data_IF_756749774587
#
_entry.id   IF_756749774587
#
_cell.length_a   1.000
_cell.length_b   1.000
_cell.length_c   1.000
_cell.angle_alpha   90.00
_cell.angle_beta   90.00
_cell.angle_gamma   90.00
#
_symmetry.space_group_name_H-M   'P 1'
#
loop_
_entity.id
_entity.type
_entity.pdbx_description
1 polymer ?
#
# COMPACT_ATOMS: atom_id res chain seq x y z
N UNK A 1 43.78 -12.27 7.90
CA UNK A 1 42.75 -11.91 8.22
C UNK A 1 41.74 -12.43 7.20
N UNK A 2 41.18 -13.54 7.92
CA UNK A 2 40.27 -14.26 6.91
C UNK A 2 39.30 -13.31 7.05
N UNK A 3 38.14 -13.15 6.04
CA UNK A 3 37.09 -12.90 6.11
C UNK A 3 36.29 -13.43 6.52
N UNK A 4 35.78 -14.01 7.86
CA UNK A 4 34.57 -14.81 7.93
C UNK A 4 33.08 -14.38 7.56
N UNK A 5 33.15 -15.31 6.17
CA UNK A 5 32.04 -15.38 5.45
C UNK A 5 30.47 -15.63 6.59
N UNK A 6 29.92 -14.61 7.14
CA UNK A 6 28.59 -14.91 7.57
C UNK A 6 28.04 -15.68 6.51
N UNK A 7 27.42 -17.61 7.31
CA UNK A 7 26.27 -17.65 6.20
C UNK A 7 25.32 -17.08 6.30
N UNK A 8 24.78 -17.05 4.77
CA UNK A 8 23.72 -16.21 4.32
C UNK A 8 22.39 -17.61 4.54
N UNK A 9 22.20 -17.73 6.12
CA UNK A 9 20.81 -18.53 6.67
C UNK A 9 20.40 -18.27 6.00
N UNK A 10 19.55 -19.15 4.95
CA UNK A 10 18.39 -19.16 3.88
C UNK A 10 17.17 -19.45 5.23
N UNK A 11 15.77 -18.89 5.01
CA UNK A 11 14.65 -18.59 5.83
C UNK A 11 14.07 -19.45 5.79
N UNK A 12 14.13 -20.51 7.17
CA UNK A 12 13.94 -21.26 7.79
C UNK A 12 12.56 -21.48 8.45
N UNK A 13 11.42 -21.83 7.45
CA UNK A 13 9.87 -22.00 7.56
C UNK A 13 9.57 -23.16 8.63
N UNK A 14 10.13 -23.99 9.46
CA UNK A 14 10.32 -24.53 10.15
C UNK A 14 10.59 -24.27 11.34
N UNK A 15 11.54 -23.34 11.55
CA UNK A 15 11.93 -22.35 12.97
C UNK A 15 10.79 -21.27 12.92
N UNK A 16 10.47 -20.93 11.88
CA UNK A 16 9.28 -19.82 11.99
C UNK A 16 7.77 -20.41 12.33
N UNK A 17 7.30 -21.15 12.22
CA UNK A 17 6.19 -21.83 12.38
C UNK A 17 6.01 -22.58 13.98
N UNK A 18 7.35 -23.29 14.47
CA UNK A 18 7.41 -23.86 15.74
C UNK A 18 7.57 -22.18 16.78
N UNK A 19 7.50 -21.30 16.10
CA UNK A 19 7.05 -19.85 17.11
C UNK A 19 5.99 -19.05 16.91
N UNK A 20 5.17 -19.68 16.32
CA UNK A 20 3.58 -18.88 16.49
C UNK A 20 3.31 -20.05 16.54
N UNK A 21 3.38 -21.10 16.78
CA UNK A 21 2.25 -22.28 17.73
C UNK A 21 1.69 -22.29 19.28
N UNK A 22 2.47 -21.47 19.62
CA UNK A 22 2.25 -20.90 20.71
C UNK A 22 1.24 -19.47 20.84
N UNK A 23 1.18 -18.74 19.66
CA UNK A 23 0.20 -17.48 19.34
C UNK A 23 -1.08 -17.97 18.26
N UNK A 24 -1.19 -19.04 18.25
CA UNK A 24 -2.07 -19.75 17.04
C UNK A 24 -3.29 -20.57 18.08
N UNK A 25 -4.91 -20.47 17.81
CA UNK A 25 -5.56 -21.49 17.87
C UNK A 25 -5.01 -22.79 17.48
N UNK A 26 -5.45 -24.53 18.17
CA UNK A 26 -4.95 -25.50 17.01
C UNK A 26 -5.18 -25.90 15.94
N UNK A 27 -6.23 -25.32 15.95
CA UNK A 27 -6.92 -25.15 14.09
C UNK A 27 -6.54 -23.88 12.97
N UNK A 28 -6.53 -23.01 13.54
CA UNK A 28 -5.52 -22.15 12.36
C UNK A 28 -4.13 -22.03 12.52
N UNK A 29 -3.60 -22.78 13.50
CA UNK A 29 -2.34 -23.27 13.40
C UNK A 29 -2.13 -24.12 12.09
N UNK A 30 -2.93 -24.98 12.63
CA UNK A 30 -3.13 -26.44 11.16
C UNK A 30 -3.06 -26.31 10.51
N UNK A 31 -4.04 -25.12 9.70
CA UNK A 31 -4.51 -24.37 8.42
C UNK A 31 -2.85 -23.91 7.97
N UNK A 32 -2.73 -22.59 8.64
CA UNK A 32 -1.04 -22.10 8.64
C UNK A 32 -0.24 -22.99 8.29
N UNK A 33 0.13 -24.08 8.82
CA UNK A 33 0.88 -25.32 8.45
C UNK A 33 0.64 -25.68 7.30
N UNK A 34 -0.09 -26.31 6.68
CA UNK A 34 -0.47 -26.74 5.23
C UNK A 34 -0.17 -25.66 4.67
N UNK A 35 -0.78 -24.24 4.57
CA UNK A 35 -0.40 -23.33 3.52
C UNK A 35 1.02 -22.73 3.35
N UNK A 36 1.86 -23.15 4.45
CA UNK A 36 3.09 -22.50 4.43
C UNK A 36 4.37 -24.26 3.76
N UNK A 37 3.51 -25.18 4.18
CA UNK A 37 4.03 -26.51 3.20
C UNK A 37 3.53 -26.65 2.14
N UNK A 38 2.82 -26.04 1.58
CA UNK A 38 2.02 -26.11 -0.18
C UNK A 38 3.03 -24.70 -0.87
N UNK A 39 3.30 -23.31 -0.16
CA UNK A 39 3.48 -22.36 -0.91
C UNK A 39 5.13 -22.51 -0.98
N UNK A 40 5.73 -23.19 0.15
CA UNK A 40 7.34 -23.37 0.67
C UNK A 40 8.27 -21.63 0.31
N UNK A 41 7.83 -21.37 1.26
CA UNK A 41 8.51 -19.86 1.17
C UNK A 41 9.95 -20.15 1.68
N UNK A 42 10.78 -19.76 0.73
CA UNK A 42 12.46 -19.68 0.76
C UNK A 42 12.49 -17.93 1.37
N UNK A 43 12.12 -16.94 1.64
CA UNK A 43 12.30 -15.85 1.95
C UNK A 43 11.28 -15.72 3.45
N UNK A 44 11.62 -14.48 3.98
CA UNK A 44 10.65 -13.92 4.97
C UNK A 44 9.50 -13.06 4.51
N UNK A 45 9.87 -12.35 3.65
CA UNK A 45 8.55 -12.07 3.09
C UNK A 45 7.52 -12.58 2.19
N UNK A 46 7.91 -13.86 1.63
CA UNK A 46 7.05 -14.63 1.37
C UNK A 46 5.94 -15.83 2.12
N UNK A 47 6.93 -16.33 3.52
CA UNK A 47 6.24 -16.16 4.50
C UNK A 47 4.59 -15.56 5.06
N UNK A 48 5.67 -14.10 5.14
CA UNK A 48 4.34 -12.98 5.57
C UNK A 48 3.23 -13.01 4.32
N UNK A 49 3.65 -13.10 3.38
CA UNK A 49 2.69 -13.70 1.96
C UNK A 49 1.60 -14.49 2.30
N UNK A 50 2.50 -15.67 2.56
CA UNK A 50 1.25 -16.63 3.06
C UNK A 50 0.62 -16.87 4.11
N UNK A 51 0.96 -16.03 5.10
CA UNK A 51 -0.10 -15.40 6.31
C UNK A 51 -1.11 -14.89 5.97
N UNK A 52 -0.70 -13.86 5.35
CA UNK A 52 -2.02 -13.26 4.23
C UNK A 52 -3.21 -13.66 3.21
N UNK A 53 -2.17 -14.73 2.92
CA UNK A 53 -3.22 -15.43 1.97
C UNK A 53 -3.92 -16.38 2.87
N UNK A 54 -3.53 -17.06 3.94
CA UNK A 54 -3.89 -17.81 4.42
C UNK A 54 -5.31 -17.00 5.41
N UNK A 55 -5.17 -15.91 5.92
CA UNK A 55 -6.35 -15.25 6.75
C UNK A 55 -7.30 -15.16 5.61
N UNK A 56 -6.51 -14.54 4.34
CA UNK A 56 -7.65 -14.04 3.47
C UNK A 56 -9.17 -15.12 2.74
N UNK A 57 -8.17 -16.64 2.73
CA UNK A 57 -9.39 -17.54 2.06
C UNK A 57 -9.76 -18.75 2.99
N UNK A 58 -9.53 -18.04 4.05
CA UNK A 58 -9.67 -19.17 5.06
C UNK A 58 -10.22 -19.02 6.51
N UNK A 59 -10.39 -17.62 6.60
CA UNK A 59 -10.45 -16.49 7.71
C UNK A 59 -9.80 -17.02 9.13
N UNK A 60 -8.92 -17.27 9.16
CA UNK A 60 -8.47 -17.87 10.08
C UNK A 60 -7.94 -16.77 11.08
N UNK A 61 -7.77 -16.72 12.35
CA UNK A 61 -7.12 -15.65 13.55
C UNK A 61 -5.74 -15.73 13.33
N UNK A 62 -4.79 -14.50 12.84
CA UNK A 62 -3.18 -14.60 12.78
C UNK A 62 -2.75 -14.13 13.98
N UNK A 63 -1.84 -14.38 14.30
CA UNK A 63 -1.14 -13.88 15.36
C UNK A 63 -0.97 -12.37 14.99
N UNK A 64 -0.49 -11.72 16.33
CA UNK A 64 -0.30 -9.79 16.18
C UNK A 64 0.89 -9.69 15.07
N UNK A 65 0.78 -8.58 14.32
CA UNK A 65 2.11 -8.20 13.54
C UNK A 65 3.60 -8.58 13.86
N UNK A 66 3.85 -7.83 15.17
CA UNK A 66 4.68 -8.23 16.42
C UNK A 66 5.13 -9.50 16.29
N UNK A 67 3.96 -10.40 16.99
CA UNK A 67 4.83 -11.54 16.99
C UNK A 67 4.83 -12.52 15.31
N UNK A 68 4.13 -12.17 14.12
CA UNK A 68 4.72 -12.81 13.16
C UNK A 68 6.40 -11.89 12.65
N UNK A 69 6.10 -10.65 12.92
CA UNK A 69 8.12 -10.54 12.94
C UNK A 69 8.97 -10.75 14.05
N UNK A 70 8.76 -10.95 15.44
CA UNK A 70 9.64 -11.54 16.23
C UNK A 70 9.44 -13.43 15.66
N UNK A 71 8.89 -13.70 14.61
CA UNK A 71 8.61 -15.09 14.69
C UNK A 71 9.67 -14.99 13.31
N UNK A 72 9.59 -14.44 12.61
CA UNK A 72 9.89 -13.67 10.95
C UNK A 72 11.32 -13.48 11.05
N UNK A 73 12.11 -13.02 12.27
CA UNK A 73 13.17 -12.51 12.79
C UNK A 73 13.58 -11.05 12.22
N UNK A 74 12.45 -10.23 11.61
CA UNK A 74 12.24 -9.12 10.85
C UNK A 74 11.74 -7.99 11.74
N UNK A 75 11.73 -6.73 10.92
CA UNK A 75 11.37 -5.30 11.50
C UNK A 75 10.30 -5.71 11.67
N UNK A 76 9.61 -5.26 12.54
CA UNK A 76 7.53 -5.22 12.40
C UNK A 76 7.07 -4.29 11.20
N UNK A 77 8.00 -3.32 10.54
CA UNK A 77 7.22 -2.09 9.40
C UNK A 77 7.75 -3.22 7.84
N UNK A 78 8.47 -4.40 8.39
CA UNK A 78 8.42 -5.37 6.88
C UNK A 78 6.97 -6.44 6.82
N UNK A 79 6.24 -6.98 8.32
CA UNK A 79 5.00 -7.08 8.37
C UNK A 79 3.93 -6.14 8.27
N UNK A 80 3.96 -5.49 8.73
CA UNK A 80 2.87 -3.83 8.55
C UNK A 80 2.50 -3.46 6.52
N UNK A 81 4.05 -3.62 6.30
CA UNK A 81 4.28 -3.34 5.05
C UNK A 81 3.64 -4.48 4.10
N UNK A 82 3.60 -6.01 4.30
CA UNK A 82 3.51 -6.48 3.79
C UNK A 82 2.04 -7.29 4.15
N UNK A 83 1.55 -6.98 5.28
CA UNK A 83 -0.35 -7.13 5.49
C UNK A 83 -0.64 -5.93 5.60
N UNK A 84 -0.34 -4.81 5.67
CA UNK A 84 -1.15 -3.83 6.09
C UNK A 84 -1.80 -3.61 4.22
N UNK A 85 -2.63 -3.56 4.74
CA UNK A 85 -3.77 -3.45 3.67
C UNK A 85 -4.03 -1.47 3.92
N UNK A 86 -3.11 -0.60 4.00
CA UNK A 86 -2.60 0.59 4.02
C UNK A 86 -2.32 0.54 2.53
N UNK A 87 -3.70 0.83 1.40
CA UNK A 87 -3.66 1.68 0.35
C UNK A 87 -2.75 2.93 0.32
N UNK A 88 -1.32 2.75 -0.21
CA UNK A 88 -0.45 3.63 -0.31
C UNK A 88 -1.18 5.42 -0.02
N UNK A 89 -1.17 5.36 0.75
CA UNK A 89 -1.23 7.23 0.92
C UNK A 89 -0.74 7.67 0.20
N UNK A 90 -0.59 8.32 -0.97
CA UNK A 90 0.12 8.71 -2.14
C UNK A 90 0.21 9.89 -0.83
N UNK A 91 1.47 9.67 -0.55
CA UNK A 91 2.32 11.21 0.21
C UNK A 91 2.59 12.28 -0.96
N UNK A 92 1.14 12.70 -1.49
CA UNK A 92 1.73 14.10 -2.25
C UNK A 92 2.10 15.29 -1.81
N UNK A 93 3.54 15.46 -2.61
CA UNK A 93 4.37 16.01 -1.91
C UNK A 93 3.63 17.48 -2.20
N UNK A 94 3.60 18.57 -1.03
CA UNK A 94 2.52 19.79 -1.17
C UNK A 94 2.23 20.55 -1.99
N UNK A 95 3.93 20.57 -2.66
CA UNK A 95 4.28 21.43 -3.67
C UNK A 95 3.43 21.06 -5.03
N UNK A 96 2.75 19.87 -5.19
CA UNK A 96 2.30 19.13 -6.75
C UNK A 96 0.88 19.70 -6.58
N UNK A 97 0.49 19.81 -5.68
CA UNK A 97 -1.39 20.15 -5.06
C UNK A 97 -1.61 21.19 -5.38
N UNK A 98 -0.61 22.02 -5.37
CA UNK A 98 -1.42 23.54 -5.58
C UNK A 98 -1.12 24.47 -6.86
N UNK A 99 -1.88 24.97 -7.21
CA UNK A 99 -1.53 25.81 -8.32
C UNK A 99 -1.33 27.43 -8.09
N UNK A 100 -1.43 28.21 -8.93
CA UNK A 100 -1.63 29.81 -8.97
C UNK A 100 -3.23 30.09 -9.11
N UNK A 101 -3.27 31.06 -8.30
CA UNK A 101 -4.97 31.34 -8.36
C UNK A 101 -5.30 32.05 -9.99
N UNK A 102 -4.20 32.51 -10.57
CA UNK A 102 -4.90 32.67 -12.24
C UNK A 102 -4.92 31.50 -12.69
N UNK A 103 -4.15 30.61 -12.24
CA UNK A 103 -4.17 29.20 -13.06
C UNK A 103 -5.05 28.20 -13.01
N UNK A 104 -6.11 28.49 -11.27
CA UNK A 104 -7.07 27.85 -11.08
C UNK A 104 -8.09 28.28 -11.37
N UNK A 105 -8.34 30.06 -12.03
CA UNK A 105 -9.34 30.57 -12.79
C UNK A 105 -9.27 30.19 -14.44
N UNK A 106 -7.97 30.04 -14.89
CA UNK A 106 -8.34 29.35 -15.98
C UNK A 106 -8.71 28.14 -16.31
N UNK A 107 -8.72 27.08 -15.48
CA UNK A 107 -9.14 25.67 -15.34
C UNK A 107 -10.19 25.95 -14.87
N UNK A 108 -11.52 26.56 -14.50
CA UNK A 108 -12.61 27.07 -13.98
C UNK A 108 -13.19 27.40 -15.59
N UNK A 109 -12.36 28.08 -16.13
CA UNK A 109 -13.42 28.62 -17.72
C UNK A 109 -13.43 27.53 -18.27
N UNK A 110 -12.06 26.49 -18.91
CA UNK A 110 -11.89 25.58 -19.17
C UNK A 110 -12.94 24.64 -18.98
N UNK A 111 -13.35 24.26 -17.55
CA UNK A 111 -14.26 23.37 -16.66
C UNK A 111 -15.57 23.81 -17.48
N UNK A 112 -16.20 24.92 -17.50
CA UNK A 112 -17.31 25.50 -17.73
C UNK A 112 -17.36 25.21 -18.94
N UNK A 113 -16.32 25.77 -20.28
CA UNK A 113 -16.96 25.43 -21.48
C UNK A 113 -16.73 23.95 -21.56
N UNK A 114 -16.51 23.25 -21.10
CA UNK A 114 -16.05 22.11 -21.49
C UNK A 114 -17.49 21.07 -21.06
N UNK A 115 -18.11 21.74 -20.02
CA UNK A 115 -19.33 21.24 -19.37
C UNK A 115 -20.40 21.90 -20.22
N UNK A 116 -19.86 23.17 -20.69
CA UNK A 116 -21.32 23.84 -22.07
C UNK A 116 -21.25 22.48 -23.11
N UNK A 117 -19.76 22.25 -23.87
CA UNK A 117 -19.87 21.55 -24.88
C UNK A 117 -20.38 19.79 -24.92
N UNK A 118 -19.68 19.40 -23.73
CA UNK A 118 -19.90 18.18 -23.50
C UNK A 118 -21.03 17.18 -22.51
N UNK A 119 -21.27 18.59 -21.79
CA UNK A 119 -22.43 17.97 -20.92
C UNK A 119 -22.05 17.34 -19.14
N UNK A 120 -20.72 17.46 -19.17
CA UNK A 120 -19.61 17.11 -18.09
C UNK A 120 -18.48 17.15 -18.43
N UNK A 121 -17.72 17.24 -17.63
CA UNK A 121 -16.24 16.69 -17.21
C UNK A 121 -15.82 16.06 -16.28
N UNK A 122 -14.46 15.21 -16.11
CA UNK A 122 -13.85 13.75 -15.16
C UNK A 122 -13.03 14.32 -14.76
N UNK A 123 -12.81 14.20 -13.23
CA UNK A 123 -11.14 14.27 -12.31
C UNK A 123 -10.48 13.92 -13.40
N UNK A 124 -10.39 13.08 -14.11
CA UNK A 124 -9.32 12.91 -14.87
C UNK A 124 -8.43 13.99 -16.10
N UNK A 125 -9.66 14.34 -16.54
CA UNK A 125 -9.62 15.46 -17.12
C UNK A 125 -9.35 16.59 -16.75
N UNK A 126 -9.60 16.97 -15.50
CA UNK A 126 -9.79 18.26 -15.19
C UNK A 126 -7.93 18.58 -14.16
N UNK A 127 -7.28 16.74 -14.17
CA UNK A 127 -5.77 16.90 -13.85
C UNK A 127 -5.09 17.10 -15.38
N UNK A 128 -5.34 16.46 -15.85
CA UNK A 128 -4.74 16.11 -17.79
C UNK A 128 -4.54 17.39 -17.84
N UNK A 129 -5.69 18.43 -17.64
CA UNK A 129 -5.39 19.88 -18.58
C UNK A 129 -4.92 20.98 -17.17
N UNK A 130 -5.52 20.63 -15.86
CA UNK A 130 -4.19 21.15 -14.79
C UNK A 130 -2.54 20.96 -15.18
N UNK A 131 -2.24 19.66 -15.20
CA UNK A 131 -0.44 19.38 -15.53
C UNK A 131 -0.31 19.92 -16.76
N UNK A 132 -0.97 20.19 -17.76
CA UNK A 132 -0.85 20.80 -18.97
C UNK A 132 -0.80 22.29 -18.93
N UNK A 133 -1.49 23.11 -18.28
CA UNK A 133 -1.09 24.33 -17.53
C UNK A 133 -0.25 24.48 -17.26
N UNK A 134 0.10 23.52 -16.12
CA UNK A 134 1.79 23.98 -15.63
C UNK A 134 2.95 23.56 -15.55
N UNK A 135 2.69 22.83 -16.69
CA UNK A 135 4.07 21.98 -17.37
C UNK A 135 4.41 20.84 -16.12
N UNK A 136 3.85 20.41 -15.49
CA UNK A 136 4.54 19.89 -14.33
C UNK A 136 3.00 18.56 -14.14
N UNK A 137 3.82 17.41 -13.60
CA UNK A 137 2.82 16.54 -12.82
C UNK A 137 1.85 17.08 -11.42
N UNK A 138 0.49 17.48 -11.79
CA UNK A 138 -0.33 17.39 -10.68
C UNK A 138 -0.91 16.68 -9.94
N UNK A 139 -0.91 16.70 -8.32
CA UNK A 139 -1.11 15.86 -7.56
C UNK A 139 -2.62 15.12 -7.86
N UNK A 140 -2.58 13.64 -7.73
CA UNK A 140 -4.17 13.14 -7.94
C UNK A 140 -5.40 13.83 -6.85
N UNK A 141 -4.80 14.45 -5.51
CA UNK A 141 -6.02 14.89 -4.72
C UNK A 141 -5.91 16.18 -5.14
N UNK A 142 -5.21 16.96 -6.19
CA UNK A 142 -5.45 18.54 -6.29
C UNK A 142 -6.75 19.10 -6.96
N UNK A 143 -7.63 17.69 -7.70
CA UNK A 143 -8.83 17.96 -8.05
C UNK A 143 -9.88 18.10 -7.08
N UNK A 144 -9.82 17.53 -6.32
CA UNK A 144 -10.67 17.49 -4.89
C UNK A 144 -10.72 18.86 -4.09
N UNK A 145 -9.22 18.99 -3.97
CA UNK A 145 -9.05 20.53 -2.98
C UNK A 145 -10.08 21.72 -4.55
N UNK A 146 -9.43 21.42 -5.71
CA UNK A 146 -10.33 22.73 -6.95
C UNK A 146 -11.15 22.55 -6.69
N UNK A 147 -12.41 21.71 -6.90
CA UNK A 147 -13.74 21.64 -6.78
C UNK A 147 -14.25 21.94 -5.05
N UNK A 148 -13.51 21.38 -4.38
CA UNK A 148 -13.79 22.27 -2.76
C UNK A 148 -14.12 23.49 -2.50
N UNK A 149 -12.64 23.86 -3.56
CA UNK A 149 -12.88 25.33 -3.50
C UNK A 149 -13.41 26.08 -4.16
N UNK A 150 -13.96 25.55 -5.26
CA UNK A 150 -15.23 26.14 -6.33
C UNK A 150 -16.37 25.61 -5.69
N UNK A 151 -16.75 25.00 -4.79
CA UNK A 151 -18.06 24.74 -4.17
C UNK A 151 -18.84 25.44 -3.05
N UNK A 152 -17.43 26.28 -2.78
CA UNK A 152 -17.08 27.88 -1.69
C UNK A 152 -17.47 29.02 -2.43
N UNK A 153 -17.56 29.27 -3.34
CA UNK A 153 -17.76 30.53 -3.48
C UNK A 153 -19.01 31.06 -4.46
#
# INVERSE_FOLDING_TARGET
MEKEQVPNEGFNSLKFLEKLEKQMEPFDYWMLQWYIKESDPHTKTDAIRVIEKCQQEMDVDIPSQLDIAAAAECYPSLVSRTLGNSSKKIIEKKQSAILSVEDERKLVEYCLQTIEQSGYTTPIEIRIEASTMVRREVGHTQHIRFLDRSKNK
#
